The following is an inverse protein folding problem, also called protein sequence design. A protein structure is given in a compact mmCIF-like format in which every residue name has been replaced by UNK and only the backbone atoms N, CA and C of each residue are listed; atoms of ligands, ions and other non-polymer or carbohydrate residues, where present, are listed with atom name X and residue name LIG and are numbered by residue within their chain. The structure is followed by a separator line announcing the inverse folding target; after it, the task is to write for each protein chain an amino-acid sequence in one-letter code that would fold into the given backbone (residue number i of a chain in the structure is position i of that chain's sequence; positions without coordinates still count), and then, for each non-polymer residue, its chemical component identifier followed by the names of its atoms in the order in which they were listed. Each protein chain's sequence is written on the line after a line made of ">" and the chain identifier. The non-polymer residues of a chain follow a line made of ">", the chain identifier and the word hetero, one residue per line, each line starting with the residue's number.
data_IF_176784905545
#
_entry.id   IF_176784905545
#
_cell.length_a   1.000
_cell.length_b   1.000
_cell.length_c   1.000
_cell.angle_alpha   90.00
_cell.angle_beta   90.00
_cell.angle_gamma   90.00
#
_symmetry.space_group_name_H-M   'P 1'
#
loop_
_entity.id
_entity.type
_entity.pdbx_description
1 polymer ?
#
# COMPACT_ATOMS: atom_id res chain seq x y z
N UNK A 1 24.81 -20.52 14.56
CA UNK A 1 23.93 -19.86 13.75
C UNK A 1 23.19 -18.77 13.72
N UNK A 2 24.35 -17.86 12.90
CA UNK A 2 22.90 -16.28 12.69
C UNK A 2 22.09 -16.33 11.78
N UNK A 3 21.55 -15.51 11.93
CA UNK A 3 20.04 -15.48 11.23
C UNK A 3 20.63 -14.57 9.64
N UNK A 4 20.57 -14.93 8.61
CA UNK A 4 20.83 -14.16 7.63
C UNK A 4 19.28 -13.68 6.93
N UNK A 5 18.81 -12.61 6.38
CA UNK A 5 18.23 -11.81 6.19
C UNK A 5 17.94 -11.76 4.44
N UNK A 6 16.78 -12.28 3.61
CA UNK A 6 16.85 -11.96 2.41
C UNK A 6 15.71 -11.02 1.87
N UNK A 7 15.81 -10.23 0.59
CA UNK A 7 14.64 -9.16 0.79
C UNK A 7 14.67 -9.57 -1.05
N UNK A 8 15.30 -10.47 -1.85
CA UNK A 8 14.96 -10.65 -3.25
C UNK A 8 14.92 -12.04 -3.84
N UNK A 9 15.49 -12.19 -4.54
CA UNK A 9 15.39 -14.07 -5.41
C UNK A 9 15.04 -14.41 -3.58
N UNK A 10 16.01 -14.97 -2.92
CA UNK A 10 16.38 -15.68 -2.20
C UNK A 10 15.09 -15.74 -0.80
N UNK A 11 14.23 -15.03 -1.50
CA UNK A 11 12.88 -15.22 -0.13
C UNK A 11 11.88 -16.01 -0.75
N UNK A 12 12.31 -16.41 -1.79
CA UNK A 12 11.95 -18.14 -2.33
C UNK A 12 12.79 -19.12 -1.76
N UNK A 13 12.65 -19.88 -0.62
CA UNK A 13 13.36 -21.11 -0.27
C UNK A 13 13.96 -21.95 -0.77
N UNK A 14 13.14 -22.29 -2.33
CA UNK A 14 14.18 -23.26 -3.33
C UNK A 14 14.96 -22.47 -3.75
N UNK A 15 14.94 -21.08 -4.30
CA UNK A 15 16.29 -20.48 -4.74
C UNK A 15 17.37 -20.74 -3.54
N UNK A 16 17.50 -20.40 -2.44
CA UNK A 16 17.85 -20.33 -1.18
C UNK A 16 19.01 -21.51 -0.93
N UNK A 17 17.85 -22.71 -1.23
CA UNK A 17 18.38 -24.08 -1.21
C UNK A 17 19.91 -24.23 -2.16
N UNK A 18 19.44 -23.71 -3.46
CA UNK A 18 20.40 -23.54 -4.41
C UNK A 18 21.55 -23.01 -4.84
N UNK A 19 21.09 -21.43 -4.04
CA UNK A 19 22.54 -20.40 -3.69
C UNK A 19 23.54 -21.00 -2.62
N UNK A 20 22.95 -21.60 -1.56
CA UNK A 20 23.75 -22.19 -0.35
C UNK A 20 23.82 -23.59 0.35
N UNK A 21 23.17 -24.37 -0.63
CA UNK A 21 22.55 -26.07 -0.48
C UNK A 21 22.00 -26.31 0.87
N UNK A 22 21.20 -25.46 1.65
CA UNK A 22 20.22 -25.58 2.57
C UNK A 22 20.64 -24.34 3.77
N UNK A 23 19.47 -24.53 4.63
CA UNK A 23 19.60 -23.80 5.73
C UNK A 23 18.68 -24.42 6.88
N UNK A 24 19.13 -24.05 8.26
CA UNK A 24 17.99 -25.02 9.57
C UNK A 24 16.73 -24.52 9.60
N UNK A 25 16.56 -23.11 9.51
CA UNK A 25 15.15 -22.84 10.01
C UNK A 25 14.83 -21.80 8.79
N UNK A 26 13.73 -21.03 9.03
CA UNK A 26 13.34 -19.89 8.03
C UNK A 26 11.81 -19.42 8.71
N UNK A 27 11.89 -17.90 8.93
CA UNK A 27 10.93 -17.38 8.85
C UNK A 27 10.69 -15.98 8.45
N UNK A 28 9.72 -15.63 8.66
CA UNK A 28 9.33 -14.45 7.70
C UNK A 28 10.00 -13.11 8.99
N UNK A 29 10.38 -12.16 8.33
CA UNK A 29 11.06 -11.24 8.59
C UNK A 29 10.80 -9.95 8.28
N UNK A 30 11.34 -8.79 9.48
CA UNK A 30 10.97 -7.23 8.72
C UNK A 30 12.27 -6.65 9.11
N UNK A 31 13.43 -6.25 8.32
CA UNK A 31 14.10 -5.49 8.57
C UNK A 31 13.97 -4.49 8.65
N UNK A 32 14.59 -3.61 9.57
CA UNK A 32 13.73 -2.41 10.56
C UNK A 32 15.11 -0.96 9.74
N UNK A 33 14.70 0.00 9.81
CA UNK A 33 14.79 1.36 9.47
C UNK A 33 15.63 1.30 8.20
N UNK A 34 14.92 0.11 7.03
CA UNK A 34 15.15 0.09 5.41
C UNK A 34 14.18 0.37 5.00
N UNK A 35 14.14 0.82 3.35
CA UNK A 35 12.79 0.64 2.68
C UNK A 35 13.69 -0.11 1.41
N UNK A 36 12.62 -0.78 0.93
CA UNK A 36 13.06 -1.87 -0.45
C UNK A 36 12.65 -0.81 -1.56
N UNK A 37 14.05 -0.85 -2.78
CA UNK A 37 13.86 -0.48 -4.38
C UNK A 37 14.48 -1.31 -5.12
N UNK A 38 14.81 -0.79 -6.34
CA UNK A 38 15.73 -1.23 -7.48
C UNK A 38 17.06 -0.20 -7.51
N UNK A 39 17.88 -1.25 -7.73
CA UNK A 39 18.92 -0.27 -8.39
C UNK A 39 20.22 -0.71 -9.38
N UNK A 40 21.47 0.06 -10.04
CA UNK A 40 22.31 -0.37 -10.57
C UNK A 40 21.59 -1.21 -11.97
N UNK A 41 22.59 -2.10 -12.90
CA UNK A 41 22.05 -2.33 -13.40
C UNK A 41 23.24 -4.13 -13.43
N UNK A 42 22.48 -5.37 -13.42
CA UNK A 42 23.06 -6.39 -13.19
C UNK A 42 23.01 -7.29 -14.81
N UNK A 43 24.04 -7.59 -15.53
CA UNK A 43 23.71 -7.96 -16.75
C UNK A 43 22.76 -9.66 -16.80
N UNK A 44 23.11 -10.41 -15.77
CA UNK A 44 22.61 -11.59 -16.38
C UNK A 44 20.77 -11.71 -15.37
N UNK A 45 20.48 -10.34 -15.13
CA UNK A 45 18.87 -9.90 -14.82
C UNK A 45 18.43 -8.83 -15.80
N UNK A 46 19.54 -8.16 -16.54
CA UNK A 46 19.17 -7.24 -17.85
C UNK A 46 18.36 -5.89 -16.99
N UNK A 47 19.14 -5.69 -15.89
CA UNK A 47 18.25 -4.65 -15.43
C UNK A 47 18.51 -4.48 -13.88
N UNK A 48 17.77 -3.30 -13.14
CA UNK A 48 18.37 -2.99 -11.66
C UNK A 48 17.61 -4.34 -10.72
N UNK A 49 18.49 -4.64 -9.77
CA UNK A 49 18.14 -5.45 -8.52
C UNK A 49 18.00 -4.97 -7.33
N UNK A 50 17.29 -5.96 -6.72
CA UNK A 50 16.83 -5.53 -5.13
C UNK A 50 18.07 -5.19 -4.22
N UNK A 51 17.38 -3.97 -3.84
CA UNK A 51 18.14 -3.76 -2.51
C UNK A 51 17.62 -2.10 -1.62
N UNK A 52 18.27 -2.46 -0.96
CA UNK A 52 17.51 -1.85 0.37
C UNK A 52 18.75 -0.15 0.79
N UNK A 53 17.73 0.83 0.84
CA UNK A 53 18.27 2.14 1.07
C UNK A 53 17.90 2.59 2.81
N UNK A 54 18.72 2.95 3.48
CA UNK A 54 18.23 3.59 5.22
C UNK A 54 17.36 4.42 5.19
N UNK A 55 16.93 4.11 6.06
CA UNK A 55 15.40 5.36 6.18
C UNK A 55 14.18 4.95 7.43
N UNK A 56 14.53 5.63 8.61
CA UNK A 56 14.12 5.77 9.52
C UNK A 56 13.01 5.44 9.68
N UNK A 57 12.05 4.67 10.62
CA UNK A 57 10.90 4.07 10.63
C UNK A 57 10.23 2.97 9.23
N UNK A 58 11.26 2.73 8.20
CA UNK A 58 11.23 2.00 7.34
C UNK A 58 11.07 0.76 7.61
N UNK A 59 10.24 -0.74 6.94
CA UNK A 59 10.42 -1.89 6.97
C UNK A 59 10.83 -2.66 5.56
N UNK A 60 11.35 -3.56 5.55
CA UNK A 60 11.30 -4.15 4.27
C UNK A 60 11.41 -5.56 4.51
N UNK A 61 10.30 -6.01 4.08
CA UNK A 61 9.81 -7.21 4.02
C UNK A 61 10.57 -8.47 3.67
N UNK A 62 10.51 -9.65 4.30
CA UNK A 62 11.23 -10.60 3.10
C UNK A 62 11.42 -11.82 4.15
N UNK A 63 12.44 -12.75 4.72
CA UNK A 63 12.71 -14.01 4.69
C UNK A 63 14.46 -13.76 6.04
N UNK A 64 14.32 -14.40 7.15
CA UNK A 64 14.94 -14.40 7.92
C UNK A 64 15.46 -16.38 7.40
N UNK A 65 16.77 -16.43 7.54
CA UNK A 65 17.11 -17.94 7.33
C UNK A 65 18.50 -18.43 8.22
N UNK A 66 18.03 -19.38 9.07
CA UNK A 66 19.05 -19.44 10.26
C UNK A 66 20.20 -20.52 9.25
N UNK A 67 21.57 -20.13 9.40
CA UNK A 67 22.61 -20.49 8.04
C UNK A 67 24.09 -20.45 8.94
N UNK A 68 25.07 -21.67 8.38
CA UNK A 68 25.94 -21.58 9.37
C UNK A 68 27.05 -20.50 8.82
N UNK A 69 28.71 -20.36 9.54
CA UNK A 69 28.98 -19.21 9.11
C UNK A 69 29.86 -19.33 7.58
N UNK A 70 29.94 -20.60 7.23
CA UNK A 70 30.62 -20.91 6.31
C UNK A 70 29.64 -20.49 4.92
N UNK A 71 28.58 -20.76 5.15
CA UNK A 71 27.71 -20.30 4.11
C UNK A 71 27.44 -18.82 3.79
N UNK A 72 27.46 -18.14 4.43
CA UNK A 72 28.13 -17.11 4.78
C UNK A 72 29.19 -16.57 3.48
N UNK A 73 30.09 -17.25 4.08
CA UNK A 73 31.36 -16.93 3.03
C UNK A 73 31.20 -16.75 1.48
N UNK A 74 30.45 -18.28 1.41
CA UNK A 74 30.09 -18.34 0.16
C UNK A 74 28.95 -17.41 -0.45
N UNK A 75 28.19 -16.88 0.30
CA UNK A 75 27.01 -15.97 -0.42
C UNK A 75 28.05 -14.41 -0.64
N UNK A 76 29.07 -14.03 0.04
CA UNK A 76 29.80 -13.03 -0.07
C UNK A 76 30.81 -13.19 -1.58
N UNK A 77 31.34 -14.32 -1.52
CA UNK A 77 32.55 -14.68 -2.54
C UNK A 77 31.76 -14.81 -3.79
N UNK A 78 30.06 -15.23 -4.12
CA UNK A 78 29.40 -14.75 -5.48
C UNK A 78 28.61 -13.47 -5.28
N UNK A 79 28.87 -12.77 -4.53
CA UNK A 79 27.53 -11.54 -4.03
C UNK A 79 28.29 -10.59 -4.87
N UNK A 80 29.25 -10.38 -6.48
CA UNK A 80 29.33 -9.67 -7.18
C UNK A 80 29.02 -8.18 -6.79
N UNK A 81 29.95 -7.70 -5.82
CA UNK A 81 29.77 -6.27 -5.23
C UNK A 81 29.17 -6.46 -4.26
N UNK A 82 28.64 -7.12 -3.52
CA UNK A 82 27.52 -6.57 -2.50
C UNK A 82 28.45 -7.27 -1.09
N UNK A 83 28.31 -6.53 -0.25
CA UNK A 83 29.12 -6.45 1.24
C UNK A 83 28.01 -6.91 2.12
N UNK A 84 28.78 -7.75 3.38
CA UNK A 84 27.99 -8.56 4.42
C UNK A 84 27.37 -7.29 5.17
N UNK A 85 26.18 -6.68 5.33
CA UNK A 85 26.01 -5.96 6.41
C UNK A 85 25.77 -6.60 7.84
N UNK A 86 25.57 -6.64 9.16
CA UNK A 86 24.68 -6.55 10.42
C UNK A 86 23.72 -5.37 10.13
N UNK A 87 22.96 -5.70 10.85
CA UNK A 87 21.27 -4.96 11.07
C UNK A 87 20.13 -6.07 12.22
N UNK A 88 19.07 -4.93 12.06
CA UNK A 88 18.30 -5.47 13.04
C UNK A 88 17.13 -5.84 12.18
N UNK A 89 16.36 -7.24 12.73
CA UNK A 89 15.06 -7.34 12.01
C UNK A 89 14.33 -8.41 12.80
N UNK A 90 13.18 -7.55 12.58
CA UNK A 90 11.87 -8.58 13.57
C UNK A 90 11.68 -9.55 12.90
N UNK A 91 12.02 -10.74 14.14
CA UNK A 91 11.47 -12.46 13.27
C UNK A 91 10.35 -12.27 14.40
N UNK A 92 9.55 -13.15 14.40
CA UNK A 92 8.24 -13.53 15.35
C UNK A 92 8.07 -12.27 16.48
N UNK A 93 7.79 -10.96 16.11
CA UNK A 93 8.02 -9.76 16.39
C UNK A 93 9.19 -9.33 17.40
N UNK A 94 10.51 -10.26 17.43
CA UNK A 94 11.35 -9.79 18.21
C UNK A 94 12.66 -9.19 17.91
N UNK A 95 13.14 -8.28 17.41
CA UNK A 95 13.92 -7.28 17.09
C UNK A 95 15.41 -8.03 17.19
N UNK A 96 16.00 -8.45 16.43
CA UNK A 96 17.36 -9.80 16.69
C UNK A 96 18.23 -9.32 15.34
N UNK A 97 19.66 -9.12 15.97
CA UNK A 97 20.27 -9.10 14.58
C UNK A 97 20.37 -10.12 13.54
N UNK A 98 20.62 -9.60 12.34
CA UNK A 98 20.65 -10.58 11.02
C UNK A 98 21.75 -10.12 10.41
N UNK A 99 22.34 -10.75 9.82
CA UNK A 99 23.38 -10.24 8.26
C UNK A 99 22.14 -10.14 6.94
N UNK A 100 22.44 -8.86 6.12
CA UNK A 100 22.17 -8.90 4.79
C UNK A 100 23.39 -8.57 4.02
N UNK A 101 23.17 -9.37 3.02
CA UNK A 101 24.10 -8.96 1.43
C UNK A 101 23.59 -7.52 1.11
N UNK A 102 24.69 -6.50 0.84
CA UNK A 102 24.00 -5.23 0.27
C UNK A 102 25.08 -4.82 -0.51
N UNK A 103 24.71 -3.70 -1.26
CA UNK A 103 25.41 -2.95 -2.74
C UNK A 103 26.39 -2.41 -1.68
N UNK A 104 27.41 -2.27 -1.79
CA UNK A 104 28.19 -1.19 -1.10
C UNK A 104 28.53 0.46 -1.41
N UNK A 105 28.19 0.62 -2.74
CA UNK A 105 27.84 2.09 -3.73
C UNK A 105 26.25 2.13 -3.28
N UNK A 106 25.37 3.04 -3.30
CA UNK A 106 24.27 2.91 -3.75
C UNK A 106 24.43 3.50 -5.71
N UNK A 107 24.50 2.42 -5.92
CA UNK A 107 23.58 2.08 -7.56
C UNK A 107 22.88 3.25 -7.96
N UNK A 108 23.03 3.85 -8.73
CA UNK A 108 21.64 4.86 -9.50
C UNK A 108 20.38 4.13 -9.16
N UNK A 109 19.53 4.57 -8.92
CA UNK A 109 17.79 3.71 -9.12
C UNK A 109 17.90 3.66 -10.80
N UNK A 110 17.03 1.97 -11.11
CA UNK A 110 17.00 1.41 -12.23
C UNK A 110 16.40 0.61 -11.75
N UNK A 111 15.24 0.31 -12.86
CA UNK A 111 14.20 -0.29 -13.27
C UNK A 111 14.41 -1.92 -13.36
N UNK A 112 14.14 -3.04 -12.76
CA UNK A 112 14.11 -4.37 -12.86
C UNK A 112 13.79 -4.73 -14.26
N UNK A 113 14.25 -5.98 -15.22
CA UNK A 113 13.57 -5.93 -16.01
C UNK A 113 12.44 -7.09 -15.44
N UNK A 114 11.53 -7.49 -16.91
CA UNK A 114 10.21 -8.58 -16.33
C UNK A 114 10.53 -9.18 -15.43
N UNK A 115 11.31 -10.04 -16.21
CA UNK A 115 11.82 -11.41 -15.62
C UNK A 115 12.03 -11.79 -14.44
N UNK A 116 13.01 -10.64 -13.96
CA UNK A 116 13.61 -10.17 -12.75
C UNK A 116 12.90 -9.56 -11.20
N UNK A 117 12.29 -9.29 -12.31
CA UNK A 117 10.51 -8.82 -10.88
C UNK A 117 10.11 -9.98 -10.72
N UNK A 118 9.23 -10.96 -11.49
CA UNK A 118 8.76 -12.31 -11.97
C UNK A 118 9.24 -12.89 -10.72
N UNK A 119 10.78 -12.88 -10.86
CA UNK A 119 11.27 -14.02 -10.07
C UNK A 119 11.38 -13.61 -8.28
N UNK A 120 11.43 -12.17 -7.96
CA UNK A 120 10.71 -11.56 -6.75
C UNK A 120 9.70 -11.82 -6.25
N UNK A 121 8.93 -11.37 -7.43
CA UNK A 121 7.22 -11.40 -6.82
C UNK A 121 7.13 -12.72 -6.60
N UNK A 122 7.59 -14.29 -7.34
CA UNK A 122 7.54 -15.60 -6.89
C UNK A 122 7.91 -16.08 -6.01
N UNK A 123 9.21 -14.99 -5.01
CA UNK A 123 9.53 -15.95 -3.97
C UNK A 123 9.19 -15.02 -2.66
N UNK A 124 8.47 -13.18 -2.78
CA UNK A 124 7.50 -13.13 -1.74
C UNK A 124 6.27 -13.92 -1.59
N UNK A 125 5.58 -14.32 -2.64
CA UNK A 125 4.54 -14.67 -2.58
C UNK A 125 4.46 -16.31 -2.12
N UNK A 126 5.34 -16.80 -1.72
CA UNK A 126 5.68 -18.21 -1.15
C UNK A 126 5.37 -17.81 0.50
N UNK A 127 5.66 -16.51 0.70
CA UNK A 127 5.67 -16.08 2.60
C UNK A 127 4.27 -15.20 2.46
N UNK A 128 4.06 -14.01 1.23
CA UNK A 128 2.95 -13.42 1.62
C UNK A 128 1.96 -13.58 0.42
N UNK A 129 0.63 -12.69 0.78
CA UNK A 129 -0.60 -13.08 0.04
C UNK A 129 -0.16 -11.73 -1.36
N UNK A 130 -0.97 -11.82 -2.27
CA UNK A 130 -0.60 -11.72 -3.58
C UNK A 130 -0.90 -9.98 -3.49
N UNK A 131 -2.11 -9.67 -2.64
CA UNK A 131 -2.56 -7.99 -2.58
C UNK A 131 -1.24 -7.04 -1.88
N UNK A 132 -0.75 -7.82 -0.97
CA UNK A 132 0.23 -7.09 -0.32
C UNK A 132 1.68 -7.07 -1.17
N UNK A 133 1.86 -8.49 -1.85
CA UNK A 133 3.32 -8.21 -3.11
C UNK A 133 3.18 -7.34 -4.05
N UNK A 134 1.81 -7.04 -4.33
CA UNK A 134 1.94 -6.21 -5.75
C UNK A 134 1.89 -4.76 -5.08
N UNK A 135 1.16 -4.46 -4.04
CA UNK A 135 1.40 -3.26 -3.67
C UNK A 135 2.54 -3.10 -2.82
N UNK A 136 3.72 -3.73 -2.56
CA UNK A 136 4.74 -3.57 -1.82
C UNK A 136 6.04 -3.54 -2.94
N UNK A 137 5.49 -4.35 -3.77
CA UNK A 137 6.72 -4.18 -5.50
C UNK A 137 5.89 -3.00 -5.99
N UNK A 138 4.92 -2.38 -6.29
CA UNK A 138 4.64 -1.47 -6.44
C UNK A 138 5.19 -0.03 -5.96
N UNK A 139 5.17 -0.30 -4.84
CA UNK A 139 5.97 1.46 -4.15
C UNK A 139 7.17 1.21 -4.39
N UNK A 140 7.55 0.27 -4.60
CA UNK A 140 9.55 -0.12 -4.71
C UNK A 140 9.60 0.30 -6.08
N UNK A 141 9.10 -0.15 -7.46
CA UNK A 141 9.15 0.81 -8.18
C UNK A 141 8.55 2.28 -8.75
N UNK A 142 7.34 2.94 -7.95
CA UNK A 142 7.45 4.29 -7.35
C UNK A 142 8.84 4.76 -7.51
N UNK A 143 8.86 4.42 -6.35
CA UNK A 143 10.52 5.15 -5.96
C UNK A 143 11.75 4.94 -7.22
N UNK A 144 12.16 4.14 -7.83
CA UNK A 144 12.84 3.84 -9.22
C UNK A 144 12.65 4.98 -10.06
N UNK A 145 11.49 5.16 -9.94
CA UNK A 145 11.04 6.53 -11.20
C UNK A 145 11.13 8.22 -10.58
N UNK A 146 11.33 8.33 -9.62
CA UNK A 146 11.83 9.13 -8.46
C UNK A 146 10.09 10.48 -8.92
N UNK A 147 9.02 9.93 -8.82
CA UNK A 147 8.09 10.39 -8.78
C UNK A 147 8.36 10.80 -7.53
N UNK A 148 8.37 11.83 -7.02
CA UNK A 148 8.12 12.79 -5.82
C UNK A 148 6.68 13.85 -7.04
N UNK A 149 5.13 13.21 -7.26
CA UNK A 149 4.51 14.28 -7.62
C UNK A 149 3.58 14.68 -6.65
N UNK A 150 4.31 15.60 -5.93
CA UNK A 150 3.11 16.45 -5.40
C UNK A 150 1.92 16.60 -6.48
N UNK A 151 1.15 15.26 -6.58
CA UNK A 151 -0.29 15.72 -7.42
C UNK A 151 -1.27 16.29 -6.54
N UNK A 152 -1.93 17.97 -7.27
CA UNK A 152 -2.82 18.67 -6.60
C UNK A 152 -3.67 18.73 -7.73
N UNK A 153 -4.79 18.61 -6.75
CA UNK A 153 -6.31 18.98 -7.76
C UNK A 153 -6.77 20.34 -6.96
N UNK A 154 -6.95 21.15 -7.88
CA UNK A 154 -7.45 22.60 -6.56
C UNK A 154 -8.83 22.44 -6.91
N UNK A 155 -9.65 23.14 -6.29
CA UNK A 155 -10.97 23.07 -6.64
C UNK A 155 -11.68 24.33 -7.59
N UNK A 156 -12.45 23.69 -8.35
CA UNK A 156 -12.86 25.02 -9.60
C UNK A 156 -14.01 24.67 -9.06
N UNK A 157 -15.43 25.51 -10.51
CA UNK A 157 -16.38 25.58 -10.27
C UNK A 157 -16.93 24.15 -10.97
N UNK A 158 -15.93 24.12 -12.26
CA UNK A 158 -16.12 22.56 -12.88
C UNK A 158 -16.27 20.95 -12.22
N UNK A 159 -15.42 21.24 -10.71
CA UNK A 159 -15.53 20.51 -9.98
C UNK A 159 -16.82 19.43 -9.49
N UNK A 160 -17.55 20.20 -9.75
CA UNK A 160 -19.27 19.49 -9.13
C UNK A 160 -20.01 19.32 -10.19
N UNK A 161 -20.19 17.78 -9.95
CA UNK A 161 -21.35 17.80 -11.24
C UNK A 161 -22.67 17.19 -9.87
N UNK A 162 -24.14 17.90 -10.87
CA UNK A 162 -25.00 17.34 -9.80
C UNK A 162 -25.51 15.54 -10.47
N UNK A 163 -25.54 14.71 -9.02
CA UNK A 163 -25.83 13.75 -8.55
C UNK A 163 -26.09 13.66 -7.54
N UNK A 164 -27.30 12.48 -7.16
CA UNK A 164 -28.22 11.97 -6.10
C UNK A 164 -29.12 13.68 -5.72
N UNK A 165 -29.18 14.45 -6.68
CA UNK A 165 -30.35 15.77 -6.29
C UNK A 165 -29.13 16.22 -4.74
N UNK A 166 -27.65 16.13 -5.33
CA UNK A 166 -26.70 17.19 -4.86
C UNK A 166 -25.63 17.44 -5.41
N UNK A 167 -24.84 18.72 -5.05
CA UNK A 167 -23.34 19.06 -6.00
C UNK A 167 -22.67 17.65 -5.21
N UNK A 168 -21.66 17.12 -6.30
CA UNK A 168 -20.91 16.23 -5.77
C UNK A 168 -19.44 16.05 -6.15
N UNK A 169 -18.16 16.34 -5.76
CA UNK A 169 -16.77 16.63 -6.17
C UNK A 169 -16.31 15.00 -5.69
N UNK A 170 -16.27 14.51 -7.02
CA UNK A 170 -15.54 13.20 -6.79
C UNK A 170 -14.05 12.80 -6.39
N UNK A 171 -13.50 12.61 -5.43
CA UNK A 171 -12.25 13.02 -5.22
C UNK A 171 -11.72 11.39 -5.45
N UNK A 172 -11.83 10.27 -4.82
CA UNK A 172 -10.62 9.07 -5.02
C UNK A 172 -11.61 8.42 -5.52
N UNK A 173 -11.26 7.36 -7.00
CA UNK A 173 -9.95 7.08 -7.14
C UNK A 173 -9.81 8.76 -8.44
N UNK A 174 -7.98 9.16 -8.37
CA UNK A 174 -7.93 9.85 -9.33
C UNK A 174 -6.77 9.37 -10.19
N UNK A 175 -6.44 10.32 -10.95
CA UNK A 175 -5.33 10.07 -12.21
C UNK A 175 -3.62 9.10 -11.49
N UNK A 176 -3.00 9.54 -10.45
CA UNK A 176 -2.31 9.05 -9.98
C UNK A 176 -2.62 8.07 -8.89
N UNK A 177 -3.81 8.15 -8.57
CA UNK A 177 -4.56 7.18 -7.55
C UNK A 177 -5.61 6.46 -8.08
N UNK A 178 -5.43 5.69 -8.96
CA UNK A 178 -6.30 4.63 -9.57
C UNK A 178 -6.53 3.09 -8.72
N UNK A 179 -5.31 2.90 -7.96
CA UNK A 179 -5.54 1.66 -6.81
C UNK A 179 -5.91 1.74 -5.59
N UNK A 180 -7.01 2.75 -5.49
CA UNK A 180 -7.25 3.15 -4.23
C UNK A 180 -8.01 2.18 -3.57
N UNK A 181 -7.70 1.60 -2.53
CA UNK A 181 -8.78 0.42 -1.68
C UNK A 181 -10.39 1.06 -1.76
N UNK A 182 -10.49 2.24 -1.28
CA UNK A 182 -11.41 2.74 -1.49
C UNK A 182 -12.08 4.25 -2.23
N UNK A 183 -13.02 4.73 -2.44
CA UNK A 183 -13.32 5.72 -3.30
C UNK A 183 -14.16 6.75 -2.04
N UNK A 184 -14.23 8.39 -2.41
CA UNK A 184 -14.59 9.31 -1.84
C UNK A 184 -15.20 10.60 -3.04
N UNK A 185 -16.28 11.19 -2.25
CA UNK A 185 -16.97 12.37 -3.16
C UNK A 185 -16.87 13.65 -1.51
N UNK A 186 -17.07 14.84 -1.99
CA UNK A 186 -17.19 15.55 -1.13
C UNK A 186 -18.91 15.94 -1.70
N UNK A 187 -19.58 16.00 -1.08
CA UNK A 187 -21.28 16.31 -1.24
C UNK A 187 -21.70 17.93 -0.59
N UNK A 188 -22.49 17.96 -1.37
CA UNK A 188 -23.32 19.26 -1.11
C UNK A 188 -24.68 19.32 -1.40
N UNK A 189 -25.76 19.77 -0.14
CA UNK A 189 -26.74 19.73 0.06
C UNK A 189 -27.01 21.23 0.22
N UNK A 190 -27.97 21.82 -0.38
CA UNK A 190 -28.62 22.85 -0.42
C UNK A 190 -29.49 23.16 0.61
N UNK A 191 -30.05 24.45 1.62
CA UNK A 191 -30.85 24.45 2.14
C UNK A 191 -32.55 23.89 2.17
N UNK A 192 -33.26 23.47 2.60
CA UNK A 192 -34.22 22.54 1.99
C UNK A 192 -34.52 21.08 1.50
N UNK A 193 -33.19 21.43 0.82
CA UNK A 193 -33.29 20.00 -0.62
C UNK A 193 -32.42 18.53 0.25
N UNK A 194 -32.87 17.52 -0.36
CA UNK A 194 -32.18 16.29 0.21
C UNK A 194 -32.11 15.50 -0.92
N UNK A 195 -31.14 14.31 -0.79
CA UNK A 195 -30.25 13.87 -1.52
C UNK A 195 -31.59 12.32 -1.76
N UNK A 196 -31.66 12.11 -3.32
CA UNK A 196 -32.75 10.91 -3.72
C UNK A 196 -31.64 9.91 -3.09
N UNK A 197 -33.11 8.76 -2.67
CA UNK A 197 -32.45 7.61 -2.02
C UNK A 197 -31.84 6.71 -3.15
N UNK A 198 -30.86 6.18 -2.35
CA UNK A 198 -30.06 4.92 -2.96
C UNK A 198 -29.41 3.76 -1.73
N UNK A 199 -28.59 3.22 -2.21
CA UNK A 199 -27.98 1.60 -1.56
C UNK A 199 -27.30 1.25 -2.73
N UNK A 200 -26.25 0.58 -2.29
CA UNK A 200 -25.17 0.08 -3.29
C UNK A 200 -24.56 -1.23 -2.03
N UNK A 201 -23.67 -2.06 -2.71
CA UNK A 201 -22.63 -3.01 -2.16
C UNK A 201 -21.55 -2.81 -0.97
N UNK A 202 -21.57 -1.34 -1.15
CA UNK A 202 -20.20 -0.87 -0.73
C UNK A 202 -20.47 -0.57 0.97
N UNK A 203 -19.56 -0.95 1.80
CA UNK A 203 -19.62 -0.27 2.77
C UNK A 203 -19.01 1.41 2.45
N UNK A 204 -20.21 2.15 3.24
CA UNK A 204 -19.92 3.61 3.08
C UNK A 204 -20.15 4.19 4.66
N UNK A 205 -19.12 5.45 4.57
CA UNK A 205 -19.01 6.38 5.68
C UNK A 205 -19.63 8.00 5.00
N UNK A 206 -20.29 8.61 5.94
CA UNK A 206 -20.32 10.32 5.40
C UNK A 206 -20.23 10.50 7.05
N UNK A 207 -19.03 12.08 6.59
CA UNK A 207 -17.94 12.53 7.99
C UNK A 207 -18.98 13.77 7.35
N UNK A 208 -19.63 14.69 8.49
CA UNK A 208 -20.64 15.58 8.65
C UNK A 208 -19.24 17.08 8.35
N UNK A 209 -19.26 17.78 7.83
CA UNK A 209 -18.39 18.79 7.68
C UNK A 209 -18.66 20.30 7.82
N UNK A 210 -20.04 20.54 7.59
CA UNK A 210 -20.58 21.67 7.49
C UNK A 210 -22.22 21.61 7.35
N UNK A 211 -22.63 22.62 8.47
CA UNK A 211 -24.44 22.82 8.13
C UNK A 211 -25.32 21.52 9.25
N UNK A 212 -26.26 21.48 9.04
CA UNK A 212 -26.99 20.27 10.13
C UNK A 212 -28.52 20.10 9.16
N UNK A 213 -28.12 18.58 9.35
CA UNK A 213 -29.28 17.68 8.44
C UNK A 213 -30.36 16.81 9.30
N UNK A 214 -31.04 15.85 8.19
CA UNK A 214 -31.72 14.84 8.90
C UNK A 214 -31.20 13.55 7.88
N UNK A 215 -30.56 12.76 8.51
CA UNK A 215 -30.01 10.86 8.19
C UNK A 215 -30.90 10.17 7.99
N UNK A 216 -31.53 9.74 7.17
CA UNK A 216 -32.77 8.32 7.19
C UNK A 216 -31.57 7.22 6.85
N UNK A 217 -31.98 6.55 7.27
CA UNK A 217 -31.15 4.92 6.67
C UNK A 217 -32.44 3.74 7.09
N UNK A 218 -32.87 3.23 5.93
CA UNK A 218 -34.01 2.46 6.43
C UNK A 218 -35.42 2.79 7.06
N UNK A 219 -35.72 4.21 7.05
CA UNK A 219 -36.77 4.70 7.96
C UNK A 219 -36.15 5.38 8.92
N UNK A 220 -35.26 4.78 9.40
CA UNK A 220 -34.66 5.79 10.66
C UNK A 220 -33.66 6.57 10.54
N UNK A 221 -34.37 8.02 11.20
CA UNK A 221 -34.21 8.87 10.98
C UNK A 221 -33.17 9.90 12.03
N UNK A 222 -32.13 10.55 12.17
CA UNK A 222 -31.27 11.33 13.24
C UNK A 222 -30.95 12.67 12.82
N UNK A 223 -30.53 13.26 13.65
CA UNK A 223 -30.56 15.11 13.48
C UNK A 223 -28.91 14.81 13.40
N UNK A 224 -28.44 15.22 12.38
CA UNK A 224 -26.49 15.36 12.19
C UNK A 224 -25.94 16.58 12.55
N UNK A 225 -24.74 17.14 12.86
CA UNK A 225 -24.60 17.98 12.26
C UNK A 225 -23.13 17.98 12.38
N UNK A 226 -22.59 19.16 12.31
CA UNK A 226 -20.68 18.89 11.95
C UNK A 226 -19.86 18.07 12.48
N UNK A 227 -19.16 17.37 12.61
CA UNK A 227 -17.96 16.70 13.40
C UNK A 227 -19.12 14.73 13.36
N UNK A 228 -20.30 14.81 12.78
CA UNK A 228 -20.84 13.51 13.76
C UNK A 228 -20.41 12.55 11.50
N UNK A 229 -20.54 11.27 12.52
CA UNK A 229 -20.21 10.16 11.26
C UNK A 229 -21.25 9.22 11.61
N UNK A 230 -21.61 8.70 10.28
CA UNK A 230 -22.67 7.83 9.83
C UNK A 230 -22.24 6.82 9.26
N UNK A 231 -22.39 5.56 9.55
CA UNK A 231 -21.64 4.36 8.94
C UNK A 231 -23.25 3.38 8.25
N UNK A 232 -23.09 3.10 6.98
CA UNK A 232 -24.34 2.49 6.33
C UNK A 232 -23.52 1.22 5.81
N UNK A 233 -24.31 0.30 6.60
CA UNK A 233 -23.93 -1.31 5.80
C UNK A 233 -24.85 -1.51 4.10
N UNK A 234 -23.73 -2.45 4.11
CA UNK A 234 -24.40 -2.51 2.29
C UNK A 234 -26.17 -2.84 2.48
N UNK A 235 -26.05 -2.52 1.45
CA UNK A 235 -27.86 -2.42 0.85
C UNK A 235 -28.78 -1.46 1.68
N UNK A 236 -27.93 -0.85 2.65
CA UNK A 236 -28.92 0.31 3.29
C UNK A 236 -29.08 1.41 2.56
N UNK A 237 -30.32 1.45 2.89
CA UNK A 237 -31.01 2.58 1.59
C UNK A 237 -31.21 4.04 2.37
N UNK A 238 -30.81 4.81 1.91
CA UNK A 238 -30.40 6.07 2.82
C UNK A 238 -30.60 7.21 2.09
N UNK A 239 -30.96 8.29 2.72
CA UNK A 239 -30.75 9.62 2.61
C UNK A 239 -30.67 11.26 3.68
N UNK A 240 -30.02 11.77 2.99
CA UNK A 240 -29.46 13.16 3.90
C UNK A 240 -30.51 14.46 3.39
N UNK A 241 -31.26 14.79 4.39
CA UNK A 241 -32.05 16.43 4.12
C UNK A 241 -31.32 17.40 5.15
N UNK A 242 -30.76 18.69 4.12
CA UNK A 242 -30.59 19.54 4.96
C UNK A 242 -31.53 20.58 5.54
N UNK A 243 -31.85 20.56 6.78
CA UNK A 243 -32.95 21.23 7.71
C UNK A 243 -32.37 22.66 7.95
N UNK A 244 -31.15 23.06 7.83
CA UNK A 244 -29.85 23.89 8.63
C UNK A 244 -30.85 25.53 7.37
N UNK A 245 -30.30 26.82 7.33
CA UNK A 245 -30.13 27.69 6.83
C UNK A 245 -28.87 28.11 6.38
N UNK A 246 -27.32 27.13 6.12
CA UNK A 246 -26.71 27.07 5.48
C UNK A 246 -26.23 25.93 4.41
N UNK A 247 -25.63 25.67 3.37
CA UNK A 247 -25.60 24.26 3.18
C UNK A 247 -24.99 23.48 4.03
N UNK A 248 -25.20 22.16 3.56
CA UNK A 248 -24.92 20.95 4.58
C UNK A 248 -23.68 20.12 3.80
N UNK A 249 -22.56 20.14 4.31
CA UNK A 249 -21.71 19.21 3.10
C UNK A 249 -21.16 18.62 4.09
N UNK A 250 -20.69 16.86 3.52
CA UNK A 250 -20.31 15.56 4.18
C UNK A 250 -19.29 15.34 3.54
N UNK A 251 -18.08 14.67 3.21
CA UNK A 251 -17.52 13.62 2.70
C UNK A 251 -17.64 12.43 2.68
N UNK A 252 -18.44 11.64 1.60
CA UNK A 252 -18.57 10.23 1.55
C UNK A 252 -17.33 9.46 1.37
N UNK A 253 -17.27 8.66 1.84
CA UNK A 253 -15.92 7.57 1.50
C UNK A 253 -16.94 6.02 1.86
N UNK A 254 -16.17 4.99 0.28
CA UNK A 254 -16.91 3.79 0.40
C UNK A 254 -15.77 2.89 -0.06
N UNK A 255 -15.78 2.21 0.74
CA UNK A 255 -14.81 0.54 0.21
C UNK A 255 -15.23 -0.67 0.34
N UNK A 256 -14.74 -1.81 -0.27
CA UNK A 256 -15.39 -3.23 -0.17
C UNK A 256 -15.89 -3.64 -1.96
N UNK A 257 -16.18 -2.64 -2.38
CA UNK A 257 -17.17 -2.76 -3.94
C UNK A 257 -16.20 -4.27 -4.57
N UNK A 258 -17.10 -5.50 -4.59
CA UNK A 258 -16.81 -6.42 -5.61
C UNK A 258 -15.41 -6.06 -6.74
N UNK A 259 -14.92 -6.61 -7.21
CA UNK A 259 -13.70 -6.30 -8.38
C UNK A 259 -14.37 -6.24 -9.53
N UNK A 260 -15.77 -7.09 -9.87
CA UNK A 260 -16.22 -6.97 -11.10
C UNK A 260 -17.30 -5.99 -11.34
N UNK A 261 -17.49 -5.07 -10.61
CA UNK A 261 -18.45 -3.77 -10.06
C UNK A 261 -17.83 -2.43 -10.62
N UNK A 262 -15.81 -2.38 -10.91
CA UNK A 262 -15.07 -1.09 -10.91
C UNK A 262 -15.15 -0.47 -12.48
#
# INVERSE_FOLDING_TARGET
>A
MPWFFAYGISTNPEQMVKDIGGYKNYKKAVLENYIYTFTGYHEDFRGGTSTVIPQQGGGVYGVAYQIEMEQIDNLIKNGHGYILKENIAKIDNVSMPVYTLQLENHAPPALPSKEYLEMVKNGLLKNYKEDFVDLYLGRALKRVQNERLIDYQPVSKDSFTNEYNSQFRRLFPWNVTKQQPFGSAWAIVEPGEQTNPHHHDEEETFIVLSGKGIINVDGQEKVVEKGDIIYFEPFSTHTIKNIGDTSLEFLCIWWGALLEAR
#
